data_IF_126449838208
#
_entry.id   IF_126449838208
#
_cell.length_a   1.000
_cell.length_b   1.000
_cell.length_c   1.000
_cell.angle_alpha   90.00
_cell.angle_beta   90.00
_cell.angle_gamma   90.00
#
_symmetry.space_group_name_H-M   'P 1'
#
loop_
_entity.id
_entity.type
_entity.pdbx_description
1 polymer ?
#
# COMPACT_ATOMS: atom_id res chain seq x y z
N UNK A 1 14.03 -1.01 33.19
CA UNK A 1 13.05 -1.16 32.33
C UNK A 1 13.62 0.09 31.38
N UNK A 2 14.65 0.20 30.68
CA UNK A 2 14.51 1.31 29.49
C UNK A 2 13.63 1.19 28.89
N UNK A 3 13.07 2.92 28.65
CA UNK A 3 12.19 3.14 27.42
C UNK A 3 13.26 3.78 26.55
N UNK A 4 12.88 3.75 25.28
CA UNK A 4 13.07 4.38 23.92
C UNK A 4 12.47 5.12 23.01
N UNK A 5 12.66 5.90 22.26
CA UNK A 5 11.72 6.95 21.56
C UNK A 5 12.03 6.28 20.04
N UNK A 6 11.12 5.29 19.32
CA UNK A 6 10.82 4.82 17.84
C UNK A 6 10.40 5.44 17.04
N UNK A 7 10.56 6.35 15.59
CA UNK A 7 10.41 6.05 14.95
C UNK A 7 9.39 5.04 13.82
N UNK A 8 7.57 5.15 14.28
CA UNK A 8 6.98 3.86 13.87
C UNK A 8 6.35 4.62 12.18
N UNK A 9 6.50 5.39 11.47
CA UNK A 9 6.16 6.06 10.70
C UNK A 9 6.35 4.80 9.67
N UNK A 10 7.42 4.80 9.34
CA UNK A 10 7.58 3.95 8.30
C UNK A 10 7.06 1.91 8.33
N UNK A 11 7.19 1.89 9.32
CA UNK A 11 6.69 0.24 9.58
C UNK A 11 5.35 0.40 9.53
N UNK A 12 4.86 1.95 9.93
CA UNK A 12 3.06 2.10 10.07
C UNK A 12 2.45 2.30 8.16
N UNK A 13 3.36 2.99 7.83
CA UNK A 13 2.84 3.08 6.28
C UNK A 13 3.43 1.78 5.02
N UNK A 14 4.18 0.83 5.86
CA UNK A 14 4.42 0.21 4.87
C UNK A 14 3.49 -1.17 5.52
N UNK A 15 2.79 -1.12 6.81
CA UNK A 15 1.65 -1.91 6.87
C UNK A 15 0.76 -1.75 6.39
N UNK A 16 0.28 -0.11 6.14
CA UNK A 16 -1.57 -0.19 5.90
C UNK A 16 -0.92 -0.20 4.29
N UNK A 17 0.25 0.11 3.09
CA UNK A 17 -0.02 -0.34 2.05
C UNK A 17 -0.04 -2.11 1.56
N UNK A 18 0.67 -2.78 2.35
CA UNK A 18 0.03 -3.84 2.65
C UNK A 18 -1.21 -4.18 2.35
N UNK A 19 -2.22 -3.49 3.78
CA UNK A 19 -3.76 -3.64 4.11
C UNK A 19 -4.42 -3.14 2.87
N UNK A 20 -4.06 -2.11 2.18
CA UNK A 20 -5.00 -1.80 1.38
C UNK A 20 -4.39 -2.19 -0.54
N UNK A 21 -3.22 -2.86 -0.33
CA UNK A 21 -2.97 -3.52 -1.44
C UNK A 21 -4.05 -5.32 -1.38
N UNK A 22 -4.36 -6.06 -0.09
CA UNK A 22 -4.85 -7.09 0.16
C UNK A 22 -6.55 -6.84 -0.02
N UNK A 23 -6.71 -5.42 -0.09
CA UNK A 23 -8.11 -5.33 -0.10
C UNK A 23 -8.34 -5.37 -1.73
N UNK A 24 -7.73 -5.10 -2.84
CA UNK A 24 -7.67 -5.29 -4.36
C UNK A 24 -7.54 -6.72 -4.56
N UNK A 25 -8.56 -7.33 -4.04
CA UNK A 25 -8.29 -9.29 -4.87
C UNK A 25 -8.31 -8.79 -6.90
N UNK A 26 -7.32 -9.72 -6.48
CA UNK A 26 -6.76 -10.26 -8.28
C UNK A 26 -6.38 -8.66 -9.10
N UNK A 27 -6.33 -7.67 -8.59
CA UNK A 27 -6.11 -6.29 -9.07
C UNK A 27 -4.32 -6.18 -9.62
N UNK A 28 -4.58 -5.71 -10.72
CA UNK A 28 -3.52 -5.39 -11.12
C UNK A 28 -2.36 -4.69 -10.38
N UNK A 29 -3.31 -3.76 -9.79
CA UNK A 29 -2.38 -2.45 -8.39
C UNK A 29 -1.61 -3.25 -7.39
N UNK A 30 -1.80 -4.89 -7.30
CA UNK A 30 -0.99 -5.93 -6.23
C UNK A 30 0.22 -6.28 -7.37
N UNK A 31 -0.15 -6.40 -8.54
CA UNK A 31 1.39 -6.70 -9.51
C UNK A 31 2.47 -5.41 -9.56
N UNK A 32 1.57 -4.26 -9.84
CA UNK A 32 2.39 -3.05 -10.08
C UNK A 32 3.33 -2.52 -8.33
N UNK A 33 2.52 -2.69 -7.39
CA UNK A 33 3.70 -2.57 -6.66
C UNK A 33 4.24 -3.13 -5.77
N UNK A 34 4.31 -4.41 -6.00
CA UNK A 34 5.64 -5.87 -5.97
C UNK A 34 6.74 -5.23 -6.72
N UNK A 35 6.80 -4.33 -7.73
CA UNK A 35 8.35 -3.88 -7.93
C UNK A 35 8.64 -2.83 -7.30
N UNK A 36 9.66 -3.25 -6.71
CA UNK A 36 10.16 -2.71 -5.58
C UNK A 36 10.46 -0.38 -5.86
N UNK A 37 10.76 -0.22 -7.05
CA UNK A 37 10.43 0.98 -7.66
C UNK A 37 9.37 1.88 -7.48
N UNK A 38 8.33 1.28 -7.90
CA UNK A 38 7.10 1.49 -7.41
C UNK A 38 6.79 1.60 -6.26
N UNK A 39 6.92 0.73 -5.49
CA UNK A 39 6.87 0.45 -4.09
C UNK A 39 7.32 1.72 -3.20
N UNK A 40 8.56 1.94 -3.41
CA UNK A 40 9.69 2.95 -2.91
C UNK A 40 8.87 4.69 -3.28
N UNK A 41 8.40 4.76 -4.15
CA UNK A 41 7.94 6.02 -4.90
C UNK A 41 6.70 6.16 -4.06
N UNK A 42 5.82 4.71 -3.85
CA UNK A 42 4.97 5.09 -3.20
C UNK A 42 4.98 5.36 -1.23
N UNK A 43 5.92 4.42 -0.95
CA UNK A 43 6.25 4.70 0.29
C UNK A 43 7.07 6.13 0.65
N UNK A 44 7.60 6.72 -0.17
CA UNK A 44 8.08 8.00 0.22
C UNK A 44 6.94 8.94 -0.43
N UNK A 45 5.93 9.06 -1.06
CA UNK A 45 4.82 9.41 -1.19
C UNK A 45 3.81 10.21 0.02
N UNK A 46 3.58 8.39 0.06
CA UNK A 46 2.97 8.75 1.57
C UNK A 46 3.63 8.94 2.95
N UNK A 47 4.80 8.98 3.13
CA UNK A 47 5.77 9.74 3.93
C UNK A 47 5.53 11.09 3.90
N UNK A 48 5.86 11.78 2.99
CA UNK A 48 5.51 13.59 3.29
C UNK A 48 4.13 14.04 2.82
N UNK A 49 3.14 13.07 3.04
CA UNK A 49 1.75 13.17 3.15
C UNK A 49 1.41 13.21 4.29
N UNK A 50 2.44 12.27 5.89
CA UNK A 50 1.24 12.38 6.72
C UNK A 50 2.63 12.35 7.79
N UNK A 51 1.85 13.00 9.06
CA UNK A 51 3.00 13.44 10.17
C UNK A 51 3.71 12.28 11.02
N UNK A 52 5.11 12.45 11.53
CA UNK A 52 6.30 11.66 12.15
C UNK A 52 5.54 10.92 13.05
N UNK A 53 5.05 9.73 13.32
CA UNK A 53 4.80 8.84 14.36
C UNK A 53 5.58 8.65 15.11
N UNK A 54 5.90 9.02 16.59
CA UNK A 54 6.93 8.37 17.53
C UNK A 54 6.43 7.93 18.50
N UNK A 55 6.79 6.17 18.82
CA UNK A 55 6.19 6.10 20.16
C UNK A 55 7.24 5.45 21.58
N UNK A 56 7.11 5.41 22.74
CA UNK A 56 7.90 5.35 23.34
C UNK A 56 7.69 2.95 23.95
N UNK A 57 8.70 2.80 23.30
CA UNK A 57 9.27 1.28 22.93
C UNK A 57 9.75 1.01 24.57
N UNK A 58 9.99 -0.62 24.72
CA UNK A 58 11.22 -1.45 25.43
C UNK A 58 12.06 -1.22 24.92
N UNK A 59 13.33 -1.11 25.11
CA UNK A 59 14.99 -1.79 24.67
C UNK A 59 14.72 -3.19 23.75
N UNK A 60 13.84 -3.94 24.55
CA UNK A 60 14.29 -5.58 23.62
C UNK A 60 12.66 -5.72 23.12
N UNK A 61 11.67 -5.11 22.73
CA UNK A 61 10.51 -5.60 22.08
C UNK A 61 11.13 -4.86 20.42
N UNK A 62 10.44 -6.41 20.15
CA UNK A 62 10.79 -6.45 18.93
C UNK A 62 8.96 -5.28 18.01
N UNK A 63 9.49 -4.53 17.50
CA UNK A 63 9.16 -3.50 16.78
C UNK A 63 8.29 -3.68 15.34
N UNK A 64 7.42 -4.83 16.04
CA UNK A 64 6.09 -4.72 14.80
C UNK A 64 5.13 -3.75 15.33
N UNK A 65 4.48 -3.21 14.33
CA UNK A 65 3.77 -1.92 14.45
C UNK A 65 2.39 -2.70 14.84
N UNK A 66 2.20 -2.95 15.94
CA UNK A 66 1.02 -3.54 16.54
C UNK A 66 -0.21 -2.46 15.81
N UNK A 67 -1.13 -2.94 14.85
CA UNK A 67 -2.00 -2.37 14.43
C UNK A 67 -3.17 -1.71 15.82
N UNK A 68 -3.14 -2.02 16.55
CA UNK A 68 -4.23 -1.59 17.94
C UNK A 68 -3.65 -0.04 18.56
N UNK A 69 -1.79 -0.19 18.63
CA UNK A 69 -1.55 1.08 19.04
C UNK A 69 -1.81 2.42 17.95
N UNK A 70 -2.27 1.99 16.92
CA UNK A 70 -2.47 3.23 15.74
C UNK A 70 -4.06 3.77 16.30
N UNK A 71 -3.74 5.38 16.46
CA UNK A 71 -5.21 5.98 16.64
C UNK A 71 -6.16 5.54 15.80
N UNK A 72 -7.09 5.75 15.73
CA UNK A 72 -8.10 4.72 14.28
C UNK A 72 -8.10 6.59 13.22
N UNK A 73 -8.32 8.08 13.53
CA UNK A 73 -7.91 8.85 12.49
C UNK A 73 -6.72 9.23 12.13
N UNK A 74 -5.17 8.22 12.32
CA UNK A 74 -4.44 8.12 12.03
C UNK A 74 -4.27 7.30 10.38
N UNK A 75 -4.95 6.38 10.97
CA UNK A 75 -4.99 4.96 10.02
C UNK A 75 -5.66 5.48 9.24
N UNK A 76 -7.28 6.11 9.01
CA UNK A 76 -7.98 6.49 8.24
C UNK A 76 -7.31 7.25 7.01
N UNK A 77 -6.36 8.32 7.45
CA UNK A 77 -5.68 9.34 6.97
C UNK A 77 -4.51 8.55 6.07
N UNK A 78 -3.78 7.16 6.77
CA UNK A 78 -2.71 6.63 6.30
C UNK A 78 -3.19 6.12 5.15
N UNK A 79 -4.77 5.38 5.04
CA UNK A 79 -5.31 4.58 4.11
C UNK A 79 -5.74 5.31 3.09
N UNK A 80 -6.03 6.68 3.52
CA UNK A 80 -6.74 7.53 1.57
C UNK A 80 -5.39 7.67 1.32
N UNK A 81 -4.35 8.59 2.08
CA UNK A 81 -2.95 8.56 1.05
C UNK A 81 -2.37 7.67 0.55
N UNK A 82 -2.43 6.04 1.30
CA UNK A 82 -2.10 4.79 0.18
C UNK A 82 -2.51 5.08 -0.75
N UNK A 83 -4.29 5.35 -1.08
CA UNK A 83 -5.13 5.11 -1.97
C UNK A 83 -4.98 5.73 -3.47
N UNK A 84 -4.97 7.47 -2.67
CA UNK A 84 -3.99 8.47 -3.45
C UNK A 84 -2.99 8.25 -4.04
N UNK A 85 -2.13 8.00 -3.32
CA UNK A 85 -0.57 7.55 -4.09
C UNK A 85 -0.61 6.72 -4.78
N UNK A 86 -1.35 5.59 -4.68
CA UNK A 86 -1.80 4.43 -5.16
C UNK A 86 -2.28 5.32 -7.26
N UNK A 87 -3.43 5.78 -6.98
CA UNK A 87 -4.19 5.92 -8.24
C UNK A 87 -2.95 6.87 -8.87
N UNK A 88 -2.38 7.92 -8.54
CA UNK A 88 -1.39 8.54 -8.80
C UNK A 88 -0.15 7.93 -9.53
N UNK A 89 0.40 7.57 -8.91
CA UNK A 89 1.88 6.52 -9.37
C UNK A 89 1.55 5.71 -10.65
N UNK A 90 -0.17 5.22 -10.63
CA UNK A 90 -0.69 4.38 -11.81
C UNK A 90 -0.81 5.49 -12.95
N UNK A 91 -1.68 6.39 -12.64
CA UNK A 91 -1.64 7.47 -13.62
C UNK A 91 -0.45 8.02 -14.22
N UNK A 92 0.67 8.56 -13.74
CA UNK A 92 1.66 8.97 -13.97
C UNK A 92 2.70 7.69 -14.41
N UNK A 93 2.41 6.52 -14.45
CA UNK A 93 2.86 5.40 -14.61
C UNK A 93 2.57 4.67 -15.82
N UNK A 94 1.34 5.38 -16.26
CA UNK A 94 0.28 4.66 -17.19
C UNK A 94 1.11 3.59 -18.26
N UNK A 95 2.03 4.01 -19.03
CA UNK A 95 2.59 3.61 -19.89
C UNK A 95 3.26 2.18 -19.78
N UNK A 96 3.90 2.81 -18.48
CA UNK A 96 4.61 1.43 -18.11
C UNK A 96 4.16 0.32 -17.30
N UNK A 97 2.61 0.77 -16.39
CA UNK A 97 1.86 -0.16 -15.89
C UNK A 97 0.95 -0.64 -17.06
N UNK A 98 0.50 -0.50 -17.98
CA UNK A 98 -0.09 -0.99 -19.48
C UNK A 98 1.07 -1.88 -19.59
N UNK A 99 2.50 -2.30 -19.99
CA UNK A 99 3.43 -2.93 -20.49
C UNK A 99 3.20 -4.20 -19.76
N UNK A 100 2.90 -3.73 -18.17
CA UNK A 100 3.64 -4.85 -17.10
C UNK A 100 2.45 -5.35 -16.67
N UNK A 101 1.26 -5.10 -16.86
CA UNK A 101 -0.02 -5.99 -16.23
C UNK A 101 -0.65 -6.18 -17.36
N UNK A 102 -1.08 -7.17 -17.13
CA UNK A 102 -1.96 -8.00 -18.52
C UNK A 102 -3.31 -7.20 -18.33
N UNK A 103 -3.85 -6.51 -19.24
CA UNK A 103 -5.56 -5.91 -19.21
C UNK A 103 -6.08 -6.99 -18.59
N UNK A 104 -6.92 -6.17 -17.58
CA UNK A 104 -8.02 -7.32 -16.62
C UNK A 104 -8.97 -7.65 -18.23
N UNK A 105 -8.77 -9.23 -18.86
CA UNK A 105 -9.25 -9.71 -19.46
C UNK A 105 -10.65 -9.82 -19.15
N UNK A 106 -11.47 -8.84 -18.88
CA UNK A 106 -13.09 -9.08 -19.21
C UNK A 106 -13.74 -10.25 -19.41
N UNK A 107 -13.60 -11.42 -18.75
CA UNK A 107 -13.99 -12.83 -18.58
C UNK A 107 -15.76 -12.90 -18.55
N UNK A 108 -15.65 -11.92 -19.34
CA UNK A 108 -17.19 -11.55 -19.96
C UNK A 108 -17.80 -11.77 -21.55
N UNK A 109 -16.67 -11.91 -22.06
CA UNK A 109 -17.15 -12.24 -23.51
C UNK A 109 -16.39 -13.58 -23.86
N UNK A 110 -16.83 -15.04 -23.64
CA UNK A 110 -16.94 -16.32 -24.41
C UNK A 110 -17.62 -15.77 -26.07
N UNK A 111 -17.32 -15.74 -26.63
CA UNK A 111 -18.55 -15.82 -27.96
C UNK A 111 -19.08 -16.73 -27.90
N UNK A 112 -20.25 -17.49 -27.54
CA UNK A 112 -20.95 -18.29 -27.59
C UNK A 112 -21.21 -18.83 -28.72
N UNK A 113 -19.95 -20.14 -28.74
CA UNK A 113 -20.76 -21.03 -29.68
C UNK A 113 -21.61 -22.02 -30.21
N UNK A 114 -22.80 -21.32 -30.21
CA UNK A 114 -24.04 -21.60 -30.28
C UNK A 114 -24.08 -22.40 -31.98
N UNK A 115 -23.29 -21.50 -33.04
CA UNK A 115 -23.96 -22.74 -34.12
C UNK A 115 -23.23 -23.99 -34.43
N UNK A 116 -24.21 -25.27 -32.99
CA UNK A 116 -23.95 -26.60 -33.95
C UNK A 116 -25.20 -26.86 -34.06
#
# INVERSE_FOLDING_TARGET
>A
MSKTIANLTLPLVSLEIENVLDTYHYHPYRQAFAIPELREQLIAYVLNCVPACYAMIEEHSNLEADPTLVPRPLRDRLRLMVREGIERLVEENADWVSHHIPPEISSGSAPSSWFG
#
